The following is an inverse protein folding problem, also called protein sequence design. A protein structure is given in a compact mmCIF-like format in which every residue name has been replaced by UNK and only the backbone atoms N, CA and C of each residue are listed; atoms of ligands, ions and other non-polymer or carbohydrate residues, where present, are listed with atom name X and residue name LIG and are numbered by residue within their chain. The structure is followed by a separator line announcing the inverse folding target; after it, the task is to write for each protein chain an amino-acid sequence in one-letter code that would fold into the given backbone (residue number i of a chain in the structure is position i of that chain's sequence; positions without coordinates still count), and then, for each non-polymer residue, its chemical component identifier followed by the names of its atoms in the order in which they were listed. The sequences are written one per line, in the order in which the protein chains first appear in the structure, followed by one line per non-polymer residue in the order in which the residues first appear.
data_IF_317856123009
#
_entry.id   IF_317856123009
#
_cell.length_a   1.000
_cell.length_b   1.000
_cell.length_c   1.000
_cell.angle_alpha   90.00
_cell.angle_beta   90.00
_cell.angle_gamma   90.00
#
_symmetry.space_group_name_H-M   'P 1'
#
loop_
_entity.id
_entity.type
_entity.pdbx_description
1 polymer ?
#
# COMPACT_ATOMS: atom_id res chain seq x y z
N UNK A 1 -7.87 -50.43 -11.87
CA UNK A 1 -7.44 -49.11 -11.10
C UNK A 1 -6.58 -48.35 -11.38
N UNK A 2 -7.23 -47.77 -12.69
CA UNK A 2 -5.90 -46.80 -12.95
C UNK A 2 -5.39 -45.73 -12.48
N UNK A 3 -4.08 -45.20 -11.68
CA UNK A 3 -3.69 -44.11 -11.29
C UNK A 3 -3.37 -43.35 -12.63
N UNK A 4 -3.88 -42.02 -12.27
CA UNK A 4 -3.13 -40.63 -13.87
C UNK A 4 -2.49 -39.73 -12.89
N UNK A 5 -1.17 -39.85 -13.40
CA UNK A 5 -0.31 -38.66 -12.78
C UNK A 5 -0.38 -37.62 -13.30
N UNK A 6 -0.38 -36.39 -12.41
CA UNK A 6 -0.34 -34.65 -13.19
C UNK A 6 0.84 -34.99 -13.32
N UNK A 7 1.05 -34.10 -14.71
CA UNK A 7 2.42 -33.63 -15.37
C UNK A 7 1.47 -32.03 -16.13
N UNK A 8 2.87 -31.15 -15.31
CA UNK A 8 2.32 -29.80 -16.09
C UNK A 8 3.56 -29.44 -17.20
N UNK A 9 3.71 -29.66 -18.37
CA UNK A 9 3.85 -29.59 -19.24
C UNK A 9 4.25 -28.03 -19.73
N UNK A 10 5.26 -27.49 -19.45
CA UNK A 10 5.78 -25.90 -20.18
C UNK A 10 5.95 -26.65 -21.78
N UNK A 11 4.99 -25.47 -22.59
CA UNK A 11 5.52 -25.50 -23.94
C UNK A 11 5.89 -26.98 -24.96
N UNK A 12 4.94 -27.62 -25.56
CA UNK A 12 5.20 -28.48 -26.58
C UNK A 12 3.88 -29.43 -26.47
N UNK A 13 2.94 -29.35 -27.62
CA UNK A 13 1.56 -29.71 -27.88
C UNK A 13 1.77 -31.69 -27.64
N UNK A 14 0.61 -31.87 -26.65
CA UNK A 14 -0.06 -33.46 -26.61
C UNK A 14 -1.65 -33.45 -27.01
N UNK A 15 -1.76 -33.76 -27.38
CA UNK A 15 -3.24 -34.45 -27.62
C UNK A 15 -3.77 -35.46 -26.17
N UNK A 16 -4.85 -35.18 -25.92
CA UNK A 16 -5.71 -36.34 -25.28
C UNK A 16 -6.89 -36.18 -24.76
N UNK A 17 -7.64 -37.33 -24.96
CA UNK A 17 -8.46 -37.52 -25.33
C UNK A 17 -9.94 -37.37 -24.42
N UNK A 18 -10.60 -37.13 -24.17
CA UNK A 18 -12.01 -37.23 -23.48
C UNK A 18 -12.32 -37.29 -22.03
N UNK A 19 -12.62 -36.39 -21.02
CA UNK A 19 -14.20 -36.67 -20.56
C UNK A 19 -13.74 -35.84 -18.93
N UNK A 20 -14.22 -34.83 -18.86
CA UNK A 20 -14.06 -34.19 -17.58
C UNK A 20 -12.39 -33.39 -17.24
N UNK A 21 -12.68 -32.31 -18.12
CA UNK A 21 -11.01 -31.02 -18.12
C UNK A 21 -12.36 -30.11 -17.26
N UNK A 22 -12.25 -30.44 -15.41
CA UNK A 22 -12.16 -29.01 -15.09
C UNK A 22 -10.94 -27.97 -15.23
N UNK A 23 -10.81 -26.76 -15.14
CA UNK A 23 -9.75 -25.93 -15.74
C UNK A 23 -9.01 -25.49 -14.31
N UNK A 24 -8.21 -26.11 -13.80
CA UNK A 24 -7.00 -26.40 -13.20
C UNK A 24 -6.19 -25.05 -13.13
N UNK A 25 -6.47 -23.70 -12.87
CA UNK A 25 -6.20 -22.17 -13.08
C UNK A 25 -4.61 -22.74 -12.73
N UNK A 26 -3.87 -22.94 -12.93
CA UNK A 26 -2.29 -22.76 -12.84
C UNK A 26 -1.69 -21.80 -12.21
N UNK A 27 -2.37 -21.11 -10.73
CA UNK A 27 -1.86 -19.78 -10.42
C UNK A 27 -0.16 -19.33 -10.80
N UNK A 28 0.48 -18.64 -11.64
CA UNK A 28 1.08 -18.10 -12.04
C UNK A 28 1.76 -17.66 -10.79
N UNK A 29 2.93 -18.66 -10.19
CA UNK A 29 4.00 -18.24 -8.67
C UNK A 29 4.73 -16.97 -9.47
N UNK A 30 4.22 -16.06 -9.31
CA UNK A 30 4.60 -14.38 -9.36
C UNK A 30 5.94 -14.56 -8.96
N UNK A 31 7.39 -14.28 -9.25
CA UNK A 31 8.52 -14.34 -8.18
C UNK A 31 8.38 -12.81 -8.49
N UNK A 32 8.56 -12.53 -6.91
CA UNK A 32 9.05 -10.93 -6.88
C UNK A 32 10.73 -10.95 -6.80
N UNK A 33 11.02 -9.94 -7.24
CA UNK A 33 12.68 -9.70 -7.60
C UNK A 33 13.02 -9.35 -5.83
N UNK A 34 14.43 -10.25 -5.79
CA UNK A 34 15.01 -9.97 -4.51
C UNK A 34 15.65 -8.51 -4.09
N UNK A 35 15.94 -7.79 -5.56
CA UNK A 35 16.18 -6.41 -5.23
C UNK A 35 14.56 -5.48 -4.99
N UNK A 36 13.63 -5.58 -5.19
CA UNK A 36 12.49 -5.05 -4.54
C UNK A 36 11.78 -5.74 -3.56
N UNK A 37 12.31 -6.39 -2.98
CA UNK A 37 12.14 -7.09 -1.57
C UNK A 37 12.89 -6.71 -0.33
N UNK A 38 14.47 -6.09 -0.99
CA UNK A 38 15.12 -5.82 0.05
C UNK A 38 14.81 -4.22 0.12
N UNK A 39 14.48 -3.99 -0.90
CA UNK A 39 13.84 -1.90 -0.73
C UNK A 39 12.66 -2.16 0.34
N UNK A 40 11.80 -3.01 0.26
CA UNK A 40 10.92 -3.08 1.43
C UNK A 40 10.58 -3.48 2.69
N UNK A 41 12.31 -4.09 2.87
CA UNK A 41 12.37 -4.10 4.40
C UNK A 41 12.82 -2.95 5.16
N UNK A 42 12.28 -3.00 6.40
CA UNK A 42 12.17 -2.39 7.54
C UNK A 42 13.24 -1.32 7.53
N UNK A 43 14.45 -1.63 7.18
CA UNK A 43 15.65 -1.24 7.23
C UNK A 43 15.92 -0.08 6.27
N UNK A 44 15.26 -0.36 5.63
CA UNK A 44 15.58 0.72 4.04
C UNK A 44 14.49 1.80 4.73
N UNK A 45 13.32 2.10 5.77
CA UNK A 45 12.59 2.99 6.20
C UNK A 45 13.22 4.26 6.47
N UNK A 46 12.86 5.67 6.20
CA UNK A 46 13.35 6.57 6.78
C UNK A 46 12.57 7.62 6.68
N UNK A 47 12.39 8.38 7.72
CA UNK A 47 11.73 9.35 8.14
C UNK A 47 10.50 9.22 9.17
N UNK A 48 10.11 7.80 9.51
CA UNK A 48 8.84 7.52 10.10
C UNK A 48 8.95 8.38 11.21
N UNK A 49 7.09 8.85 11.05
CA UNK A 49 6.39 9.75 11.98
C UNK A 49 6.17 8.78 13.39
N UNK A 50 5.90 9.47 14.56
CA UNK A 50 5.26 8.47 15.50
C UNK A 50 4.90 9.99 16.11
N UNK A 51 4.04 9.24 17.45
CA UNK A 51 3.62 10.16 18.63
C UNK A 51 4.59 11.10 19.33
N UNK A 52 5.66 10.79 18.89
CA UNK A 52 6.89 11.04 19.99
C UNK A 52 8.02 11.84 18.84
N UNK A 53 8.22 11.56 17.30
CA UNK A 53 8.71 11.96 16.35
C UNK A 53 7.92 12.82 15.26
N UNK A 54 8.27 14.05 14.59
CA UNK A 54 7.67 14.24 13.23
C UNK A 54 7.46 13.47 12.34
N UNK A 55 8.78 12.94 11.99
CA UNK A 55 9.15 12.34 10.87
C UNK A 55 9.25 13.36 9.20
N UNK A 56 9.36 12.74 8.55
CA UNK A 56 8.70 13.25 6.88
C UNK A 56 7.18 13.60 7.34
N UNK A 57 7.13 14.63 6.15
CA UNK A 57 6.14 14.95 6.32
C UNK A 57 5.74 15.06 4.53
N UNK A 58 4.05 14.44 4.73
CA UNK A 58 3.73 14.95 3.04
C UNK A 58 2.11 16.00 3.52
N UNK A 59 1.61 16.66 3.28
CA UNK A 59 0.98 17.76 3.36
C UNK A 59 0.03 17.15 2.93
N UNK A 60 -1.63 16.80 3.62
CA UNK A 60 -2.99 16.64 2.74
C UNK A 60 -3.37 17.80 2.02
N UNK A 61 -3.72 17.46 1.01
CA UNK A 61 -4.23 18.35 -0.08
C UNK A 61 -5.34 17.86 -0.99
N UNK A 62 -5.99 18.61 -1.73
CA UNK A 62 -7.36 18.38 -2.31
C UNK A 62 -6.68 17.54 -3.77
N UNK A 63 -5.82 17.84 -4.28
CA UNK A 63 -5.00 17.21 -5.49
C UNK A 63 -4.49 16.09 -5.29
N UNK A 64 -5.14 14.72 -6.67
CA UNK A 64 -4.09 13.41 -6.49
C UNK A 64 -2.62 13.82 -6.60
N UNK A 65 -1.54 12.72 -5.65
CA UNK A 65 -0.53 12.27 -5.87
C UNK A 65 -0.16 10.92 -6.38
N UNK A 66 0.81 10.73 -6.99
CA UNK A 66 1.60 9.63 -7.41
C UNK A 66 1.41 8.28 -6.55
N UNK A 67 1.52 7.49 -6.29
CA UNK A 67 1.88 6.75 -5.29
C UNK A 67 3.20 6.42 -5.08
N UNK A 68 3.82 6.17 -5.65
CA UNK A 68 5.46 6.54 -6.19
C UNK A 68 6.41 7.26 -5.15
N UNK A 69 5.70 8.85 -5.33
CA UNK A 69 6.61 9.61 -4.88
C UNK A 69 6.19 9.46 -2.84
N UNK A 70 4.60 9.26 -2.71
CA UNK A 70 4.09 9.06 -1.43
C UNK A 70 5.15 8.01 -0.95
N UNK A 71 5.48 6.94 -1.69
CA UNK A 71 5.93 5.46 -1.47
C UNK A 71 7.26 5.86 -0.63
N UNK A 72 8.08 6.83 -1.73
CA UNK A 72 9.24 7.20 -1.92
C UNK A 72 10.29 8.20 -0.88
N UNK A 73 8.71 9.02 -0.40
CA UNK A 73 9.22 9.56 0.81
C UNK A 73 9.70 9.05 2.16
N UNK A 74 9.39 7.57 2.27
CA UNK A 74 9.90 6.83 3.60
C UNK A 74 10.52 5.53 3.33
N UNK A 75 11.04 6.09 2.02
CA UNK A 75 12.34 4.71 1.39
C UNK A 75 13.84 5.44 1.24
N UNK A 76 14.71 4.49 1.67
CA UNK A 76 16.17 5.37 1.36
C UNK A 76 16.31 4.68 0.16
N UNK A 77 16.55 3.61 -0.69
CA UNK A 77 16.36 2.62 -1.69
C UNK A 77 15.58 3.33 -2.18
N UNK A 78 14.70 4.14 -3.05
CA UNK A 78 13.26 4.73 -3.77
C UNK A 78 13.06 3.35 -4.81
N UNK A 79 12.32 2.94 -5.06
CA UNK A 79 11.01 2.61 -6.00
C UNK A 79 11.19 3.00 -7.32
N UNK A 80 11.64 2.47 -8.24
CA UNK A 80 11.16 2.58 -9.62
C UNK A 80 9.58 2.73 -10.10
N UNK A 81 9.53 3.55 -11.04
CA UNK A 81 7.47 3.32 -11.89
C UNK A 81 7.35 1.38 -11.85
N UNK A 82 8.26 0.57 -12.73
CA UNK A 82 7.76 -0.49 -12.95
C UNK A 82 8.28 -1.50 -11.46
N UNK A 83 8.86 -1.10 -10.24
CA UNK A 83 8.55 -1.87 -9.19
C UNK A 83 7.27 -1.61 -9.04
N UNK A 84 7.00 -0.15 -8.52
CA UNK A 84 5.48 0.23 -8.03
C UNK A 84 4.48 -0.16 -8.56
N UNK A 85 4.34 -0.36 -10.39
CA UNK A 85 3.51 -0.70 -10.92
C UNK A 85 3.79 -2.69 -10.84
N UNK A 86 4.50 -3.50 -10.18
CA UNK A 86 4.54 -4.60 -9.71
C UNK A 86 3.95 -5.04 -8.63
N UNK A 87 4.22 -4.22 -7.62
CA UNK A 87 3.81 -3.81 -6.28
C UNK A 87 2.41 -3.92 -6.69
N UNK A 88 1.18 -2.69 -7.28
CA UNK A 88 0.46 -2.68 -7.71
C UNK A 88 -0.25 -3.47 -8.14
N UNK A 89 0.07 -4.13 -8.85
CA UNK A 89 -0.75 -5.35 -9.67
C UNK A 89 -0.76 -6.56 -8.64
N UNK A 90 -0.18 -6.42 -8.02
CA UNK A 90 -0.04 -7.97 -7.02
C UNK A 90 0.16 -7.78 -5.52
N UNK A 91 -1.09 -6.98 -5.13
CA UNK A 91 -1.59 -5.45 -3.68
C UNK A 91 -2.19 -6.84 -2.52
N UNK A 92 -2.38 -8.10 -3.27
CA UNK A 92 -2.91 -8.90 -2.15
C UNK A 92 -1.56 -9.67 -1.28
N UNK A 93 -0.18 -9.33 -2.19
CA UNK A 93 0.79 -9.67 -1.70
C UNK A 93 1.86 -9.02 -0.66
N UNK A 94 1.24 -7.74 -0.63
CA UNK A 94 1.65 -6.79 0.22
C UNK A 94 0.66 -5.88 1.48
N UNK A 95 1.23 -5.17 2.21
CA UNK A 95 0.61 -4.77 3.14
C UNK A 95 0.92 -3.40 3.03
N UNK A 96 0.17 -2.40 2.90
CA UNK A 96 0.12 -0.99 3.10
C UNK A 96 -0.22 -0.45 4.70
N UNK A 97 0.82 0.08 5.18
CA UNK A 97 0.48 1.10 6.13
C UNK A 97 0.46 2.22 6.14
N UNK A 98 -0.43 3.27 6.34
CA UNK A 98 -0.39 4.55 6.57
C UNK A 98 -0.21 5.17 7.83
N UNK A 99 -0.06 6.27 8.36
CA UNK A 99 -0.33 6.94 9.44
C UNK A 99 -0.10 8.61 9.21
N UNK A 100 -0.89 9.09 9.79
CA UNK A 100 -1.82 10.16 10.04
C UNK A 100 -1.80 10.93 10.83
N UNK A 101 -1.29 12.58 10.57
CA UNK A 101 -1.76 13.36 11.95
C UNK A 101 -0.63 15.04 11.94
N UNK A 102 -1.13 15.88 12.40
CA UNK A 102 -0.49 16.82 12.92
C UNK A 102 0.52 17.11 12.21
N UNK A 103 0.82 17.96 11.30
CA UNK A 103 2.22 18.85 10.58
C UNK A 103 2.89 19.22 11.55
N UNK A 104 2.85 20.15 12.79
CA UNK A 104 3.11 21.01 13.52
C UNK A 104 3.88 20.26 14.81
N UNK A 105 5.29 19.91 14.91
CA UNK A 105 5.88 20.16 15.77
C UNK A 105 5.41 19.33 17.44
N UNK A 106 4.46 20.69 17.64
CA UNK A 106 4.57 20.76 19.34
C UNK A 106 2.94 19.63 18.98
N UNK A 107 2.28 19.75 18.40
CA UNK A 107 1.16 18.47 17.91
C UNK A 107 1.29 17.10 17.82
N UNK A 108 2.90 16.71 17.72
CA UNK A 108 3.61 15.67 17.29
C UNK A 108 2.58 14.32 17.69
N UNK A 109 2.32 14.11 19.04
CA UNK A 109 1.19 13.24 19.45
C UNK A 109 0.06 13.09 19.57
N UNK A 110 -0.22 14.06 18.13
CA UNK A 110 -1.57 13.90 17.44
C UNK A 110 -1.37 13.14 16.03
N UNK A 111 -0.49 11.35 16.09
CA UNK A 111 -0.40 10.68 15.02
C UNK A 111 -1.13 9.23 15.10
N UNK A 112 -1.40 9.02 14.40
CA UNK A 112 -1.88 7.33 14.61
C UNK A 112 -1.68 6.39 13.14
N UNK A 113 -1.45 5.26 13.13
CA UNK A 113 -1.53 4.30 12.16
C UNK A 113 -3.10 4.15 12.01
N UNK A 114 -3.63 4.14 10.84
CA UNK A 114 -4.79 3.60 10.57
C UNK A 114 -4.81 2.36 10.04
N UNK A 115 -5.62 1.52 10.31
CA UNK A 115 -5.57 -0.15 10.07
C UNK A 115 -6.79 -0.36 9.62
N UNK A 116 -7.66 0.09 8.60
CA UNK A 116 -8.83 -0.31 8.23
C UNK A 116 -8.55 0.17 6.80
N UNK A 117 -7.57 0.07 6.26
CA UNK A 117 -7.13 -0.07 4.87
C UNK A 117 -6.06 -0.45 4.65
N UNK A 118 -6.13 -1.31 3.68
CA UNK A 118 -4.58 -2.55 3.19
C UNK A 118 -3.96 -2.50 2.08
N UNK A 119 -3.61 -0.95 1.49
CA UNK A 119 -4.08 -0.78 -0.22
C UNK A 119 -4.92 -1.35 -1.66
N UNK A 120 -5.82 -1.71 -0.41
CA UNK A 120 -7.21 -1.71 -1.55
C UNK A 120 -7.65 -0.49 -2.03
N UNK A 121 -8.44 -0.77 -3.50
CA UNK A 121 -8.73 0.67 -3.98
C UNK A 121 -9.77 1.10 -3.39
N UNK A 122 -10.02 2.54 -3.03
CA UNK A 122 -10.67 3.33 -1.83
C UNK A 122 -11.14 4.43 -2.71
N UNK A 123 -12.62 5.20 -2.26
CA UNK A 123 -13.33 6.09 -2.49
C UNK A 123 -13.35 7.28 -1.53
N UNK A 124 -12.83 7.91 -1.05
CA UNK A 124 -13.18 8.94 0.21
C UNK A 124 -13.29 8.04 2.09
N UNK A 125 -12.52 7.62 1.81
CA UNK A 125 -12.32 6.13 2.83
C UNK A 125 -12.00 7.18 4.28
N UNK A 126 -13.13 7.13 5.14
CA UNK A 126 -12.43 7.73 6.51
C UNK A 126 -11.59 6.56 7.13
N UNK A 127 -10.02 7.29 7.07
CA UNK A 127 -8.85 6.83 7.91
C UNK A 127 -9.41 7.58 9.34
N UNK A 128 -10.02 6.16 10.15
CA UNK A 128 -10.13 6.75 11.32
C UNK A 128 -9.21 6.49 12.40
N UNK A 129 -8.56 7.48 12.85
CA UNK A 129 -7.85 7.14 13.62
C UNK A 129 -8.57 7.16 15.72
N UNK A 130 -8.73 5.71 15.73
CA UNK A 130 -9.78 5.51 16.73
C UNK A 130 -8.93 6.08 18.43
N UNK A 131 -9.51 6.79 19.56
CA UNK A 131 -10.63 7.75 19.25
C UNK A 131 -9.85 8.40 20.34
N UNK A 132 -9.36 9.81 19.74
CA UNK A 132 -9.27 11.14 20.44
C UNK A 132 -9.76 12.27 20.57
N UNK A 133 -10.87 12.21 20.94
CA UNK A 133 -12.02 13.35 21.45
C UNK A 133 -12.08 14.80 20.57
N UNK A 134 -11.94 14.76 19.06
CA UNK A 134 -12.10 15.51 18.43
C UNK A 134 -12.55 15.08 16.95
N UNK A 135 -13.49 14.91 16.83
CA UNK A 135 -14.92 14.63 15.83
C UNK A 135 -14.49 15.32 14.24
N UNK A 136 -13.49 16.68 14.88
CA UNK A 136 -12.82 17.90 13.67
C UNK A 136 -12.23 16.84 12.80
N UNK A 137 -11.40 15.78 12.99
CA UNK A 137 -9.93 16.14 12.58
C UNK A 137 -9.85 14.55 11.77
N UNK A 138 -10.83 14.55 10.63
CA UNK A 138 -11.00 13.17 9.58
C UNK A 138 -9.90 13.45 8.08
N UNK A 139 -9.38 12.43 8.71
CA UNK A 139 -8.21 12.38 7.18
C UNK A 139 -9.51 11.18 6.11
N UNK A 140 -9.21 11.69 5.35
CA UNK A 140 -10.68 11.59 3.74
C UNK A 140 -9.13 10.73 2.89
N UNK A 141 -9.25 9.28 2.43
CA UNK A 141 -8.22 8.69 1.63
C UNK A 141 -9.26 8.25 0.23
N UNK A 142 -8.60 8.91 -0.66
CA UNK A 142 -8.75 8.24 -2.24
C UNK A 142 -7.67 6.99 -2.77
N UNK A 143 -7.85 6.20 -2.85
CA UNK A 143 -6.59 5.63 -4.00
C UNK A 143 -7.25 4.54 -4.87
N UNK A 144 -6.32 4.67 -5.72
CA UNK A 144 -6.40 3.88 -7.13
C UNK A 144 -5.11 3.61 -7.64
N UNK A 145 -4.96 1.89 -7.22
CA UNK A 145 -3.80 1.06 -7.41
C UNK A 145 -3.75 0.89 -9.03
N UNK A 146 -4.59 1.09 -9.38
CA UNK A 146 -4.62 0.54 -11.28
C UNK A 146 -3.90 2.34 -11.69
N UNK A 147 -4.68 2.97 -11.39
CA UNK A 147 -4.14 4.61 -11.97
C UNK A 147 -2.52 5.04 -10.72
N UNK A 148 -2.27 3.76 -10.32
CA UNK A 148 -1.01 4.66 -9.17
C UNK A 148 -1.21 6.00 -8.81
N UNK A 149 -2.27 6.36 -8.20
CA UNK A 149 -2.51 7.67 -7.58
C UNK A 149 -3.64 7.37 -6.51
N UNK A 150 -2.99 7.99 -5.23
CA UNK A 150 -3.78 8.44 -3.58
C UNK A 150 -4.22 10.13 -3.85
N UNK A 151 -4.78 10.45 -2.85
CA UNK A 151 -5.38 11.76 -2.35
C UNK A 151 -5.73 11.75 -0.87
N UNK A 152 -5.13 12.28 -0.35
CA UNK A 152 -5.19 12.48 1.14
C UNK A 152 -6.15 14.08 1.49
N UNK A 153 -7.22 14.03 2.17
CA UNK A 153 -7.22 15.26 2.79
C UNK A 153 -7.37 15.21 4.32
N UNK A 154 -7.43 16.03 4.90
CA UNK A 154 -8.27 15.93 6.50
C UNK A 154 -9.41 17.57 6.28
N UNK A 155 -9.93 17.67 7.06
CA UNK A 155 -10.99 17.80 7.61
C UNK A 155 -10.57 18.60 9.33
N UNK A 156 -10.34 19.51 9.81
CA UNK A 156 -9.83 20.53 11.24
C UNK A 156 -11.40 21.86 10.98
N UNK A 157 -10.48 22.89 11.22
CA UNK A 157 -11.36 24.64 11.12
C UNK A 157 -11.38 24.86 9.67
N UNK A 158 -10.52 24.07 9.26
CA UNK A 158 -10.93 24.44 7.63
C UNK A 158 -10.20 23.21 6.90
N UNK A 159 -10.12 22.89 5.52
CA UNK A 159 -10.00 21.87 4.97
C UNK A 159 -8.29 22.26 4.39
N UNK A 160 -7.64 20.54 4.72
CA UNK A 160 -6.39 21.05 4.58
C UNK A 160 -5.38 21.50 4.85
N UNK A 161 -5.61 21.80 6.45
CA UNK A 161 -4.77 23.19 7.24
C UNK A 161 -3.99 22.61 7.78
N UNK A 162 -3.75 21.07 8.44
CA UNK A 162 -3.10 21.03 9.12
C UNK A 162 -2.35 19.32 9.50
N UNK A 163 -3.35 18.97 8.81
CA UNK A 163 -3.05 17.46 7.89
C UNK A 163 -1.99 16.97 7.17
N UNK A 164 -1.20 15.99 7.87
CA UNK A 164 -0.62 14.96 6.92
C UNK A 164 -0.30 13.77 7.14
N UNK A 165 0.28 12.57 6.12
CA UNK A 165 0.77 11.93 6.12
C UNK A 165 2.19 12.02 6.82
N UNK A 166 2.62 10.65 7.68
CA UNK A 166 3.95 10.98 8.19
C UNK A 166 4.63 9.75 8.65
N UNK A 167 3.78 8.33 8.08
CA UNK A 167 4.22 7.08 7.82
C UNK A 167 3.77 6.66 6.63
N UNK A 168 4.07 5.95 5.75
CA UNK A 168 3.70 5.05 5.20
C UNK A 168 4.92 4.14 4.48
N UNK A 169 3.99 2.78 4.77
CA UNK A 169 5.33 1.85 4.08
C UNK A 169 4.63 0.72 3.41
N UNK A 170 5.23 -0.23 2.63
CA UNK A 170 4.51 -1.10 1.79
C UNK A 170 5.46 -2.45 2.29
N UNK A 171 5.31 -3.37 2.85
CA UNK A 171 5.75 -4.68 3.10
C UNK A 171 5.04 -5.84 2.58
N UNK A 172 6.27 -6.98 2.07
CA UNK A 172 6.00 -8.14 1.67
C UNK A 172 5.37 -8.69 2.63
N UNK A 173 3.83 -9.45 2.59
CA UNK A 173 3.13 -10.07 3.24
C UNK A 173 4.01 -11.35 4.10
N UNK A 174 3.77 -11.85 5.15
CA UNK A 174 4.29 -13.03 5.74
C UNK A 174 3.34 -14.57 5.11
#
# INVERSE_FOLDING_TARGET
MIYFGLVCVKSGVKVYNAKNIFPVACAEEIVLPADLIAKLTPQNSTGLGSASVQGNLLNTRASTMPVLDVVNTWLTNKLTADELALILRNRSRFTFTIGVGDRRAEFKSRFRIATNWHGEDADNLLLAPDPWNDPRYNFRLTFTGSAGTMKLTDTHASSNTYGSIRYFTVRVKA
#
